data_IF_897980548099
#
_entry.id   IF_897980548099
#
_cell.length_a   1.000
_cell.length_b   1.000
_cell.length_c   1.000
_cell.angle_alpha   90.00
_cell.angle_beta   90.00
_cell.angle_gamma   90.00
#
_symmetry.space_group_name_H-M   'P 1'
#
loop_
_entity.id
_entity.type
_entity.pdbx_description
1 polymer ?
#
# COMPACT_ATOMS: atom_id res chain seq x y z
N UNK A 1 27.25 -15.87 13.75
CA UNK A 1 26.06 -16.34 12.19
C UNK A 1 26.44 -14.87 11.19
N UNK A 2 27.09 -15.06 10.12
CA UNK A 2 26.79 -13.75 9.23
C UNK A 2 25.53 -13.31 9.19
N UNK A 3 25.63 -12.04 9.36
CA UNK A 3 24.42 -11.53 8.64
C UNK A 3 24.64 -11.80 6.65
N UNK A 4 23.90 -12.19 6.44
CA UNK A 4 23.27 -12.42 5.28
C UNK A 4 23.49 -10.75 4.43
N UNK A 5 24.78 -11.08 3.26
CA UNK A 5 24.83 -9.80 2.51
C UNK A 5 23.74 -9.04 1.65
N UNK A 6 22.99 -9.66 1.29
CA UNK A 6 21.87 -9.42 0.13
C UNK A 6 20.86 -9.24 0.85
N UNK A 7 20.41 -9.27 2.05
CA UNK A 7 19.25 -9.11 2.54
C UNK A 7 19.30 -7.56 3.29
N UNK A 8 20.61 -6.77 3.18
CA UNK A 8 20.83 -5.39 2.96
C UNK A 8 20.50 -5.03 1.72
N UNK A 9 20.36 -5.52 0.39
CA UNK A 9 19.93 -4.90 -0.91
C UNK A 9 18.08 -4.91 -0.57
N UNK A 10 17.84 -6.17 0.01
CA UNK A 10 16.61 -6.27 0.01
C UNK A 10 15.67 -5.37 0.72
N UNK A 11 16.54 -4.91 2.37
CA UNK A 11 16.08 -4.16 3.20
C UNK A 11 15.47 -2.50 3.23
N UNK A 12 16.87 -2.47 2.22
CA UNK A 12 17.40 -0.94 1.77
C UNK A 12 16.65 -0.51 1.16
N UNK A 13 15.77 0.75 1.12
CA UNK A 13 15.44 1.47 0.00
C UNK A 13 16.17 2.01 -1.08
N UNK A 14 17.70 2.69 -0.74
CA UNK A 14 18.76 3.45 -1.62
C UNK A 14 18.98 2.39 -2.35
N UNK A 15 19.29 1.16 -2.11
CA UNK A 15 20.24 -0.11 -2.31
C UNK A 15 19.82 -0.78 -3.80
N UNK A 16 18.28 -0.72 -3.22
CA UNK A 16 17.34 -1.00 -4.61
C UNK A 16 17.85 -0.53 -5.96
N UNK A 17 18.33 -0.74 -6.65
CA UNK A 17 19.16 -0.28 -8.15
C UNK A 17 18.35 0.25 -8.74
N UNK A 18 17.10 -0.01 -9.11
CA UNK A 18 16.24 0.66 -9.77
C UNK A 18 15.67 2.15 -8.78
N UNK A 19 16.02 3.45 -9.07
CA UNK A 19 15.73 4.86 -8.66
C UNK A 19 14.51 4.83 -8.38
N UNK A 20 13.46 4.10 -9.75
CA UNK A 20 11.91 4.35 -9.52
C UNK A 20 11.47 3.52 -8.99
N UNK A 21 11.94 2.84 -7.83
CA UNK A 21 11.33 1.67 -6.85
C UNK A 21 11.55 2.60 -5.64
N UNK A 22 12.76 3.06 -5.48
CA UNK A 22 12.60 3.82 -3.90
C UNK A 22 10.84 4.71 -4.20
N UNK A 23 10.39 4.73 -3.08
CA UNK A 23 9.45 5.90 -2.61
C UNK A 23 9.74 7.73 -2.77
N UNK A 24 11.16 7.71 -2.77
CA UNK A 24 11.64 8.90 -2.88
C UNK A 24 12.42 9.42 -4.30
N UNK A 25 12.01 9.00 -5.55
CA UNK A 25 12.62 9.94 -6.68
C UNK A 25 11.95 10.95 -6.91
N UNK A 26 11.16 11.74 -6.01
CA UNK A 26 10.22 13.07 -6.30
C UNK A 26 10.79 13.77 -5.66
N UNK A 27 11.40 13.18 -4.30
CA UNK A 27 11.93 14.46 -3.26
C UNK A 27 13.28 14.32 -3.82
N UNK A 28 14.41 13.45 -4.85
CA UNK A 28 15.19 13.75 -5.46
C UNK A 28 15.32 14.18 -6.70
N UNK A 29 14.40 14.42 -7.21
CA UNK A 29 14.04 15.30 -8.42
C UNK A 29 13.70 16.61 -8.04
N UNK A 30 13.40 16.97 -7.06
CA UNK A 30 12.63 18.16 -6.71
C UNK A 30 13.85 18.80 -6.24
N UNK A 31 14.56 17.78 -5.21
CA UNK A 31 15.35 19.21 -4.61
C UNK A 31 16.98 19.34 -5.09
N UNK A 32 17.56 20.30 -5.37
CA UNK A 32 18.53 20.95 -6.10
C UNK A 32 19.70 20.58 -4.93
N UNK A 33 19.72 19.33 -4.81
CA UNK A 33 21.29 19.14 -4.16
C UNK A 33 22.30 19.24 -4.55
N UNK A 34 23.06 20.47 -3.59
CA UNK A 34 24.55 20.76 -3.51
C UNK A 34 25.03 19.38 -3.04
N UNK A 35 26.32 19.34 -3.56
CA UNK A 35 27.59 18.71 -3.21
C UNK A 35 27.75 18.73 -1.70
N UNK A 36 27.65 17.85 -1.06
CA UNK A 36 27.91 17.66 0.45
C UNK A 36 29.52 17.39 0.60
N UNK A 37 29.60 18.34 1.47
CA UNK A 37 30.86 18.04 2.08
C UNK A 37 31.14 16.55 3.08
N UNK A 38 32.46 16.49 3.75
CA UNK A 38 32.55 15.17 4.44
C UNK A 38 31.77 15.59 6.16
N UNK A 39 31.91 16.77 6.36
CA UNK A 39 32.04 16.93 7.72
C UNK A 39 30.46 16.79 7.71
N UNK A 40 29.41 17.83 6.77
CA UNK A 40 28.11 17.58 6.86
C UNK A 40 27.46 16.07 6.35
N UNK A 41 28.17 15.20 5.92
CA UNK A 41 27.93 13.90 5.74
C UNK A 41 27.99 12.80 6.62
N UNK A 42 29.19 13.35 7.37
CA UNK A 42 29.35 13.16 8.99
C UNK A 42 27.89 13.12 10.56
N UNK A 43 27.66 14.70 10.06
CA UNK A 43 26.96 14.86 10.77
C UNK A 43 25.06 14.11 10.49
N UNK A 44 25.08 13.90 9.12
CA UNK A 44 23.80 13.56 8.82
C UNK A 44 24.00 11.75 9.80
N UNK A 45 24.97 11.43 9.20
CA UNK A 45 24.87 9.73 9.27
C UNK A 45 24.99 9.80 10.95
N UNK A 46 25.75 10.95 11.78
CA UNK A 46 25.23 10.45 12.99
C UNK A 46 23.85 10.62 13.88
N UNK A 47 23.32 11.60 13.27
CA UNK A 47 21.90 12.11 13.04
C UNK A 47 20.81 11.19 12.82
N UNK A 48 21.04 10.26 12.02
CA UNK A 48 20.30 8.97 11.24
C UNK A 48 20.89 7.56 11.93
N UNK A 49 21.49 7.53 12.55
CA UNK A 49 22.07 6.43 13.74
C UNK A 49 21.64 6.56 15.11
N UNK A 50 21.61 7.82 15.51
CA UNK A 50 21.06 8.19 16.85
C UNK A 50 19.54 7.32 16.77
N UNK A 51 18.66 8.30 15.46
CA UNK A 51 17.56 8.34 15.24
C UNK A 51 17.28 6.44 15.44
N UNK A 52 18.22 6.04 14.56
CA UNK A 52 17.80 4.43 14.19
C UNK A 52 17.73 3.85 15.36
N UNK A 53 18.84 3.58 15.85
CA UNK A 53 19.19 3.23 17.27
C UNK A 53 17.79 3.45 18.27
N UNK A 54 17.68 4.92 18.36
CA UNK A 54 16.06 5.09 19.26
C UNK A 54 14.72 4.04 19.02
N UNK A 55 14.52 4.39 17.89
CA UNK A 55 13.52 3.99 16.98
C UNK A 55 13.92 2.23 17.30
N UNK A 56 14.71 1.61 16.92
CA UNK A 56 14.63 0.21 16.31
C UNK A 56 14.60 -0.42 18.01
N UNK A 57 15.59 0.00 19.08
CA UNK A 57 15.62 -0.07 19.97
C UNK A 57 14.09 -0.32 21.04
N UNK A 58 13.22 0.52 20.40
CA UNK A 58 12.04 0.75 21.02
C UNK A 58 11.17 -0.19 20.56
N UNK A 59 11.25 -0.37 19.47
CA UNK A 59 10.55 -1.25 18.25
C UNK A 59 10.65 -2.49 18.90
N UNK A 60 12.05 -3.07 18.61
CA UNK A 60 12.30 -4.36 19.21
C UNK A 60 11.63 -4.50 21.09
N UNK A 61 11.96 -3.83 21.68
CA UNK A 61 11.23 -4.26 23.10
C UNK A 61 9.71 -4.18 22.69
N UNK A 62 9.31 -3.49 22.24
CA UNK A 62 7.78 -3.53 21.59
C UNK A 62 7.64 -4.97 21.44
N UNK A 63 8.10 -5.61 20.51
CA UNK A 63 8.15 -6.66 20.22
C UNK A 63 8.06 -8.18 20.64
N UNK A 64 9.15 -7.67 21.53
CA UNK A 64 9.51 -8.97 22.76
C UNK A 64 7.96 -8.80 23.73
N UNK A 65 7.61 -7.47 23.80
CA UNK A 65 6.60 -7.64 24.77
C UNK A 65 5.62 -8.18 24.14
N UNK A 66 4.57 -8.03 22.99
CA UNK A 66 4.15 -8.17 21.96
C UNK A 66 3.90 -9.93 22.07
N UNK A 67 5.27 -10.52 21.75
CA UNK A 67 5.24 -11.93 21.74
C UNK A 67 5.04 -12.44 23.33
N UNK A 68 5.65 -11.88 24.44
CA UNK A 68 5.22 -12.61 25.87
C UNK A 68 3.67 -12.40 25.90
N UNK A 69 2.93 -11.10 25.21
CA UNK A 69 1.37 -11.12 25.49
C UNK A 69 0.87 -12.16 24.31
N UNK A 70 1.45 -12.86 23.23
CA UNK A 70 1.07 -13.71 23.02
C UNK A 70 1.29 -14.66 23.66
N UNK A 71 2.11 -15.54 23.88
CA UNK A 71 2.30 -16.55 24.59
C UNK A 71 1.38 -16.51 25.73
N UNK A 72 1.14 -15.24 26.81
CA UNK A 72 0.25 -15.54 27.87
C UNK A 72 -1.35 -15.75 27.37
N UNK A 73 -1.42 -15.10 26.58
CA UNK A 73 -3.16 -14.79 26.20
C UNK A 73 -3.74 -15.65 25.04
N UNK A 74 -2.65 -16.01 24.41
CA UNK A 74 -2.96 -16.48 22.94
C UNK A 74 -2.35 -18.13 22.53
N UNK A 75 -3.08 -18.93 22.80
CA UNK A 75 -2.51 -20.26 22.47
C UNK A 75 -2.90 -20.91 21.59
N UNK A 76 -2.54 -20.84 20.64
CA UNK A 76 -3.28 -21.73 19.03
C UNK A 76 -2.16 -22.67 18.56
N UNK A 77 -2.29 -23.57 19.04
CA UNK A 77 -1.82 -24.86 18.53
C UNK A 77 -2.36 -24.93 17.37
N UNK A 78 -2.27 -24.36 16.37
CA UNK A 78 -2.64 -24.60 14.78
C UNK A 78 -2.10 -25.90 14.32
N UNK A 79 -3.00 -27.02 14.38
CA UNK A 79 -3.09 -28.13 13.73
C UNK A 79 -3.13 -28.34 12.41
N UNK A 80 -2.94 -26.73 11.84
CA UNK A 80 -3.51 -26.23 10.23
C UNK A 80 -2.54 -27.01 9.47
N UNK A 81 -3.36 -27.42 8.18
CA UNK A 81 -2.56 -27.83 7.34
C UNK A 81 -1.92 -26.50 6.40
N UNK A 82 -1.05 -25.94 6.21
CA UNK A 82 -0.28 -24.71 5.92
C UNK A 82 -0.04 -24.51 4.37
N UNK A 83 -0.69 -25.28 3.61
CA UNK A 83 -0.12 -25.74 1.95
C UNK A 83 -0.52 -23.91 1.41
N UNK A 84 -1.21 -23.37 1.95
CA UNK A 84 -1.89 -22.45 1.12
C UNK A 84 -1.98 -21.13 2.49
N UNK A 85 -0.86 -20.25 1.99
CA UNK A 85 -1.00 -18.71 2.67
C UNK A 85 -1.50 -17.47 2.08
N UNK A 86 -2.57 -17.15 3.08
CA UNK A 86 -3.33 -15.90 2.29
C UNK A 86 -2.67 -14.66 3.36
N UNK A 87 -1.61 -13.83 3.20
CA UNK A 87 -0.78 -12.89 3.74
C UNK A 87 -1.33 -11.54 3.71
N UNK A 88 -2.29 -10.69 4.58
CA UNK A 88 -2.99 -9.76 3.88
C UNK A 88 -2.60 -8.99 5.10
N UNK A 89 -3.19 -7.47 5.16
CA UNK A 89 -3.30 -6.64 6.59
C UNK A 89 -4.02 -6.75 7.36
N UNK A 90 -4.05 -6.65 8.45
CA UNK A 90 -4.83 -6.41 10.15
C UNK A 90 -4.80 -5.13 10.24
N UNK A 91 -5.37 -4.25 10.54
CA UNK A 91 -4.94 -2.65 11.31
C UNK A 91 -5.79 -2.98 12.53
N UNK A 92 -4.97 -3.23 13.85
CA UNK A 92 -5.40 -3.56 15.01
C UNK A 92 -6.38 -2.69 15.53
N UNK A 93 -6.22 -1.61 15.89
CA UNK A 93 -7.68 -0.55 15.70
C UNK A 93 -8.48 -0.86 15.49
N UNK A 94 -8.91 -0.70 14.35
CA UNK A 94 -10.72 -1.36 12.95
C UNK A 94 -10.63 -2.50 13.69
N UNK A 95 -9.69 -3.82 14.18
CA UNK A 95 -10.34 -4.77 14.86
C UNK A 95 -10.86 -5.13 15.70
N UNK A 96 -10.37 -4.05 16.69
CA UNK A 96 -10.67 -3.62 17.76
C UNK A 96 -12.07 -2.99 18.13
N UNK A 97 -12.19 -1.93 17.40
CA UNK A 97 -13.18 -1.11 17.51
C UNK A 97 -14.53 -1.96 17.11
N UNK A 98 -14.26 -3.32 16.02
CA UNK A 98 -15.44 -3.41 15.45
C UNK A 98 -15.72 -4.74 16.26
N UNK A 99 -14.76 -5.59 17.12
CA UNK A 99 -14.93 -6.97 18.02
C UNK A 99 -15.03 -7.82 16.78
N UNK A 100 -14.22 -8.11 15.65
CA UNK A 100 -14.68 -9.20 15.11
C UNK A 100 -13.34 -9.00 14.14
N UNK A 101 -12.82 -9.92 13.50
CA UNK A 101 -11.84 -9.99 12.21
C UNK A 101 -12.81 -9.72 10.89
N UNK A 102 -12.48 -8.96 9.87
CA UNK A 102 -12.64 -9.01 8.59
C UNK A 102 -11.60 -8.53 8.10
N UNK A 103 -11.20 -9.44 7.04
CA UNK A 103 -10.04 -8.74 5.99
C UNK A 103 -10.33 -7.41 4.75
N UNK A 104 -10.22 -6.69 4.85
CA UNK A 104 -10.33 -5.04 4.44
C UNK A 104 -9.64 -5.42 3.07
N UNK A 105 -8.49 -5.95 3.01
CA UNK A 105 -7.63 -5.87 1.62
C UNK A 105 -8.02 -6.68 0.77
N UNK A 106 -8.49 -8.09 1.15
CA UNK A 106 -8.72 -9.32 0.07
C UNK A 106 -9.87 -10.19 0.82
N UNK A 107 -11.14 -9.16 0.58
CA UNK A 107 -12.80 -8.87 0.84
C UNK A 107 -12.80 -10.46 -0.39
N UNK A 108 -13.40 -11.27 0.70
CA UNK A 108 -13.91 -12.47 0.64
C UNK A 108 -13.31 -13.56 0.06
N UNK A 109 -12.19 -13.29 -0.13
CA UNK A 109 -11.25 -14.04 -0.82
C UNK A 109 -10.71 -15.68 0.28
N UNK A 110 -10.88 -15.94 1.46
CA UNK A 110 -10.69 -17.07 2.29
C UNK A 110 -12.27 -17.70 1.90
N UNK A 111 -13.27 -17.10 2.30
CA UNK A 111 -14.63 -17.40 1.92
C UNK A 111 -14.64 -18.39 0.57
N UNK A 112 -14.13 -17.90 -0.31
CA UNK A 112 -14.38 -18.52 -1.84
C UNK A 112 -13.40 -19.75 -1.47
N UNK A 113 -12.55 -19.71 -1.23
CA UNK A 113 -11.21 -20.67 -0.56
C UNK A 113 -11.99 -21.90 -0.01
N UNK A 114 -12.55 -21.21 1.14
CA UNK A 114 -13.41 -22.41 2.28
C UNK A 114 -14.64 -22.75 1.24
N UNK A 115 -15.40 -22.13 0.98
CA UNK A 115 -16.49 -22.35 -0.30
C UNK A 115 -16.14 -23.66 -0.88
N UNK A 116 -15.12 -23.50 -1.87
CA UNK A 116 -14.90 -24.64 -3.15
C UNK A 116 -13.74 -25.73 -1.86
N UNK A 117 -14.06 -25.86 -0.77
CA UNK A 117 -13.23 -27.02 -0.10
C UNK A 117 -11.41 -26.59 -0.43
N UNK A 118 -11.09 -25.63 -0.35
CA UNK A 118 -9.52 -25.55 -0.71
C UNK A 118 -9.08 -24.84 0.63
N UNK A 119 -8.36 -25.82 1.36
CA UNK A 119 -7.50 -25.36 3.07
C UNK A 119 -6.80 -23.97 2.81
N UNK A 120 -7.14 -23.17 3.64
CA UNK A 120 -5.92 -21.74 3.29
C UNK A 120 -5.83 -21.36 5.20
N UNK A 121 -5.11 -20.98 4.74
CA UNK A 121 -4.48 -20.41 7.04
C UNK A 121 -4.31 -18.60 5.94
N UNK A 122 -5.39 -17.81 6.92
CA UNK A 122 -4.80 -16.07 6.91
C UNK A 122 -3.86 -15.86 7.92
N UNK A 123 -2.67 -15.59 6.97
CA UNK A 123 -1.02 -14.78 7.72
C UNK A 123 -1.67 -13.07 7.83
N UNK A 124 -2.16 -12.47 9.07
CA UNK A 124 -2.44 -11.12 8.98
C UNK A 124 -0.90 -10.66 9.33
N UNK A 125 -0.96 -9.31 8.47
CA UNK A 125 0.28 -8.36 8.94
C UNK A 125 -0.12 -7.11 9.98
N UNK A 126 0.29 -7.37 11.05
CA UNK A 126 -0.24 -6.60 12.26
C UNK A 126 0.35 -5.13 12.32
N UNK A 127 -0.97 -4.49 11.72
CA UNK A 127 -0.31 -3.02 11.91
C UNK A 127 -1.01 -2.05 12.65
N UNK A 128 -0.76 -0.78 12.73
CA UNK A 128 -1.53 0.46 13.69
C UNK A 128 -1.76 -0.17 15.58
N UNK A 129 -0.84 -1.17 15.98
CA UNK A 129 -0.63 -1.31 17.40
C UNK A 129 -0.23 0.25 18.09
N UNK A 130 0.04 0.60 17.51
CA UNK A 130 1.36 1.56 17.63
C UNK A 130 2.25 1.87 18.61
N UNK A 131 2.70 2.42 19.74
CA UNK A 131 3.45 2.60 21.00
C UNK A 131 3.24 1.81 21.78
N UNK A 132 1.91 1.04 22.06
CA UNK A 132 1.54 0.46 22.78
C UNK A 132 1.27 -0.95 22.54
N UNK A 133 2.03 -1.90 22.54
CA UNK A 133 1.85 -3.14 22.25
C UNK A 133 0.73 -3.87 23.57
N UNK A 134 -0.06 -3.21 24.56
CA UNK A 134 -1.21 -3.90 25.24
C UNK A 134 -2.64 -3.84 24.51
N UNK A 135 -2.50 -2.99 23.44
CA UNK A 135 -3.80 -2.82 22.44
C UNK A 135 -3.40 -4.18 21.89
N UNK A 136 -2.67 -4.99 21.68
CA UNK A 136 -2.25 -6.73 21.43
C UNK A 136 -4.18 -7.49 22.07
N UNK A 137 -3.56 -7.12 23.31
CA UNK A 137 -4.73 -7.98 24.28
C UNK A 137 -5.99 -8.50 24.02
N UNK A 138 -6.83 -7.32 22.85
CA UNK A 138 -8.03 -7.77 22.55
C UNK A 138 -7.93 -8.04 21.78
N UNK A 139 -7.22 -7.78 20.31
CA UNK A 139 -6.84 -7.95 19.27
C UNK A 139 -6.71 -9.93 19.32
N UNK A 140 -5.92 -10.30 20.07
CA UNK A 140 -5.40 -11.60 20.54
C UNK A 140 -6.93 -12.11 20.49
N UNK A 141 -7.60 -11.76 21.68
CA UNK A 141 -8.86 -12.08 22.12
C UNK A 141 -9.80 -12.62 20.63
N UNK A 142 -9.92 -11.35 19.98
CA UNK A 142 -10.53 -11.38 18.84
C UNK A 142 -9.93 -12.55 18.04
N UNK A 143 -8.80 -12.33 17.64
CA UNK A 143 -8.46 -13.76 16.29
C UNK A 143 -9.04 -14.66 17.51
N UNK A 144 -8.48 -15.13 18.21
CA UNK A 144 -8.80 -16.50 19.24
C UNK A 144 -10.43 -16.91 18.88
N UNK A 145 -11.57 -16.11 19.14
CA UNK A 145 -12.38 -16.09 18.79
C UNK A 145 -12.93 -16.27 17.48
N UNK A 146 -12.33 -15.77 16.48
CA UNK A 146 -12.64 -16.04 15.44
C UNK A 146 -12.87 -17.80 14.77
N UNK A 147 -13.98 -17.96 13.68
CA UNK A 147 -14.21 -19.00 13.10
C UNK A 147 -13.25 -19.22 11.91
N UNK A 148 -12.32 -18.71 11.50
CA UNK A 148 -11.82 -18.69 10.60
C UNK A 148 -10.31 -19.08 10.90
N UNK A 149 -9.49 -19.82 9.80
CA UNK A 149 -8.02 -20.12 10.32
C UNK A 149 -7.16 -19.21 10.13
N UNK A 150 -6.66 -18.45 11.26
CA UNK A 150 -6.12 -17.22 11.17
C UNK A 150 -4.74 -18.16 12.10
N UNK A 151 -3.41 -18.21 12.01
CA UNK A 151 -1.84 -17.81 11.97
C UNK A 151 -1.24 -16.42 12.41
N UNK A 152 -0.78 -16.41 13.68
CA UNK A 152 -0.13 -15.17 14.11
C UNK A 152 1.58 -15.58 13.83
N UNK A 153 1.79 -14.45 13.00
CA UNK A 153 3.92 -14.23 13.41
C UNK A 153 4.51 -14.75 14.81
N UNK A 154 4.19 -14.30 16.07
CA UNK A 154 4.51 -14.64 17.22
C UNK A 154 4.56 -16.00 17.51
N UNK A 155 3.77 -16.94 16.56
CA UNK A 155 3.94 -18.47 16.55
C UNK A 155 4.94 -19.01 16.16
N UNK A 156 5.37 -18.72 15.24
CA UNK A 156 7.20 -19.15 14.32
C UNK A 156 8.07 -18.54 15.33
N UNK A 157 8.29 -17.58 16.13
CA UNK A 157 9.19 -17.22 16.83
C UNK A 157 9.84 -17.41 18.01
N UNK A 158 11.34 -17.72 18.10
CA UNK A 158 11.98 -18.78 18.57
C UNK A 158 13.30 -18.03 19.71
N UNK A 159 13.34 -17.76 20.69
CA UNK A 159 14.09 -16.92 21.14
C UNK A 159 15.96 -16.51 20.36
N UNK A 160 16.08 -17.72 19.81
CA UNK A 160 17.09 -17.20 19.00
C UNK A 160 16.98 -16.13 18.36
N UNK A 161 15.75 -16.02 17.57
CA UNK A 161 15.53 -14.85 16.20
C UNK A 161 15.63 -13.46 17.59
N UNK A 162 15.17 -13.11 18.56
CA UNK A 162 15.18 -12.21 19.08
C UNK A 162 17.32 -11.65 19.05
N UNK A 163 17.62 -12.57 19.23
CA UNK A 163 19.20 -12.53 19.42
C UNK A 163 19.44 -11.93 18.24
N UNK A 164 19.18 -12.61 16.81
CA UNK A 164 19.22 -12.26 15.76
C UNK A 164 18.88 -11.04 15.26
N UNK A 165 17.32 -10.87 15.76
CA UNK A 165 17.21 -9.07 15.24
C UNK A 165 17.95 -8.15 16.43
N UNK A 166 18.70 -8.22 17.83
CA UNK A 166 19.38 -7.55 18.55
C UNK A 166 20.48 -6.94 17.53
N UNK A 167 21.30 -8.63 17.37
CA UNK A 167 22.57 -8.66 16.66
C UNK A 167 22.58 -7.55 14.96
N UNK A 168 21.68 -8.04 14.31
CA UNK A 168 21.31 -7.64 13.05
C UNK A 168 20.84 -5.23 13.35
N UNK A 169 20.16 -5.26 14.57
CA UNK A 169 20.17 -3.45 14.38
C UNK A 169 21.87 -3.13 15.15
N UNK A 170 22.04 -3.60 15.59
CA UNK A 170 23.74 -3.19 16.26
C UNK A 170 24.85 -2.85 15.01
N UNK A 171 24.61 -3.81 14.09
CA UNK A 171 25.36 -4.37 12.86
C UNK A 171 24.96 -3.11 11.53
N UNK A 172 23.53 -2.94 11.58
CA UNK A 172 23.10 -2.15 10.50
C UNK A 172 23.67 -1.12 9.87
N UNK A 173 23.97 -0.07 10.69
CA UNK A 173 24.24 0.96 10.25
C UNK A 173 25.95 0.92 9.91
N UNK A 174 26.38 -0.01 10.68
CA UNK A 174 27.70 -0.31 10.42
C UNK A 174 28.23 -0.70 8.84
N UNK A 175 27.12 -1.46 8.45
CA UNK A 175 27.60 -2.57 7.29
C UNK A 175 26.91 -1.24 6.11
N UNK A 176 25.84 -0.72 6.32
CA UNK A 176 25.67 0.22 5.24
C UNK A 176 26.43 1.42 5.12
N UNK A 177 27.59 1.79 6.19
CA UNK A 177 28.48 2.57 5.52
C UNK A 177 29.51 1.73 4.67
N UNK A 178 29.72 0.73 4.68
CA UNK A 178 30.76 0.08 3.67
C UNK A 178 30.23 -0.14 2.61
N UNK A 179 29.14 0.54 2.16
CA UNK A 179 28.39 0.42 0.53
C UNK A 179 28.34 2.32 0.06
N UNK A 180 28.90 2.79 0.85
CA UNK A 180 29.13 3.96 0.37
C UNK A 180 30.41 4.15 -0.53
N UNK A 181 29.78 5.05 -1.96
CA UNK A 181 30.73 5.09 -2.88
C UNK A 181 31.94 5.63 -3.17
N UNK A 182 33.20 5.57 -3.42
CA UNK A 182 33.90 6.16 -3.75
C UNK A 182 33.78 7.46 -4.96
N UNK A 183 34.39 8.05 -4.89
CA UNK A 183 34.05 9.19 -6.38
C UNK A 183 33.61 10.77 -6.11
N UNK A 184 33.93 11.73 -6.82
CA UNK A 184 33.75 13.01 -6.65
C UNK A 184 32.04 13.50 -7.39
N UNK A 185 31.99 12.70 -8.47
CA UNK A 185 30.97 12.92 -8.83
C UNK A 185 29.47 13.31 -7.95
N UNK A 186 28.30 14.52 -8.83
CA UNK A 186 27.44 14.25 -8.16
C UNK A 186 26.70 13.44 -7.87
N UNK A 187 26.48 12.23 -8.89
CA UNK A 187 25.56 11.76 -7.88
C UNK A 187 26.17 10.41 -7.19
N UNK A 188 27.17 10.01 -7.55
CA UNK A 188 27.68 9.63 -5.62
C UNK A 188 27.53 10.12 -4.59
N UNK A 189 27.96 11.29 -4.75
CA UNK A 189 27.41 12.31 -3.38
C UNK A 189 26.02 12.26 -2.99
N UNK A 190 24.77 12.11 -4.22
CA UNK A 190 23.85 12.29 -3.88
C UNK A 190 23.74 10.44 -3.50
N UNK A 191 23.80 9.86 -3.71
CA UNK A 191 23.41 8.20 -3.74
C UNK A 191 24.42 7.78 -1.96
N UNK A 192 25.38 8.72 -1.99
CA UNK A 192 26.13 8.60 -0.37
C UNK A 192 25.25 9.45 0.83
N UNK A 193 24.40 10.50 0.68
CA UNK A 193 23.63 11.42 1.34
C UNK A 193 22.19 10.27 1.42
N UNK A 194 21.60 9.90 0.31
CA UNK A 194 20.65 8.92 0.44
C UNK A 194 20.85 8.19 1.00
N UNK A 195 21.70 6.92 1.07
CA UNK A 195 22.07 6.16 1.95
C UNK A 195 22.14 6.23 3.46
N UNK A 196 22.79 7.46 3.45
CA UNK A 196 23.03 7.78 5.01
C UNK A 196 21.85 7.91 5.63
N UNK A 197 21.30 8.85 5.05
CA UNK A 197 19.75 9.98 5.67
C UNK A 197 18.62 8.30 5.77
N UNK A 198 18.84 7.45 4.77
CA UNK A 198 18.06 6.19 5.07
C UNK A 198 18.32 5.30 5.76
N UNK A 199 19.53 4.95 6.57
CA UNK A 199 19.45 4.46 7.94
C UNK A 199 18.23 4.80 8.84
N UNK A 200 18.16 5.51 9.11
CA UNK A 200 17.16 6.22 10.07
C UNK A 200 15.60 5.84 9.59
N UNK A 201 15.11 5.84 8.39
CA UNK A 201 14.22 4.95 7.63
C UNK A 201 14.22 3.64 7.61
N UNK A 202 14.97 2.77 7.93
CA UNK A 202 14.72 1.35 7.92
C UNK A 202 13.46 0.83 8.98
N UNK A 203 13.29 0.25 8.08
CA UNK A 203 11.92 -0.56 8.65
C UNK A 203 12.39 -1.97 9.70
N UNK A 204 11.90 -1.60 10.66
CA UNK A 204 11.64 -3.23 11.97
C UNK A 204 10.73 -4.20 10.79
N UNK A 205 9.24 -3.70 10.67
CA UNK A 205 8.66 -4.83 10.89
C UNK A 205 9.11 -5.49 9.10
N UNK A 206 9.98 -4.97 8.28
CA UNK A 206 10.62 -5.85 7.60
C UNK A 206 11.31 -6.93 7.76
N UNK A 207 12.05 -6.40 8.77
CA UNK A 207 13.10 -7.35 9.55
C UNK A 207 12.97 -8.72 9.76
N UNK A 208 11.68 -8.49 10.62
CA UNK A 208 10.64 -9.29 11.21
C UNK A 208 9.75 -10.33 10.18
N UNK A 209 9.60 -9.21 8.91
CA UNK A 209 8.81 -10.53 8.20
C UNK A 209 10.20 -11.10 7.65
N UNK A 210 11.21 -10.79 7.71
CA UNK A 210 12.10 -12.15 7.04
C UNK A 210 12.21 -13.21 8.19
N UNK A 211 12.25 -13.13 9.27
CA UNK A 211 12.41 -13.86 10.21
C UNK A 211 11.00 -14.74 10.06
N UNK A 212 10.31 -14.40 10.29
CA UNK A 212 8.54 -15.24 9.89
C UNK A 212 8.88 -15.89 8.47
N UNK A 213 9.37 -15.49 7.37
CA UNK A 213 9.74 -16.14 6.21
C UNK A 213 10.64 -17.42 6.21
N UNK A 214 11.48 -16.98 6.97
CA UNK A 214 12.61 -17.96 7.51
C UNK A 214 11.69 -19.02 8.01
N UNK A 215 11.26 -19.00 8.85
CA UNK A 215 10.63 -19.96 10.33
C UNK A 215 9.73 -20.67 9.39
N UNK A 216 8.92 -20.15 8.37
CA UNK A 216 7.62 -21.01 8.03
C UNK A 216 8.19 -21.75 6.93
N UNK A 217 9.64 -21.46 6.11
CA UNK A 217 10.10 -22.43 4.95
C UNK A 217 10.27 -24.15 5.57
N UNK A 218 10.35 -24.32 6.77
CA UNK A 218 10.32 -25.89 7.07
C UNK A 218 8.69 -26.19 7.71
N UNK A 219 7.91 -25.86 6.92
CA UNK A 219 5.79 -26.16 7.21
C UNK A 219 6.08 -26.47 5.52
N UNK A 220 4.96 -27.61 4.90
CA UNK A 220 5.22 -27.75 3.87
C UNK A 220 3.90 -26.73 3.18
N UNK A 221 4.56 -25.03 2.94
CA UNK A 221 3.57 -24.84 2.09
C UNK A 221 4.17 -24.74 0.55
N UNK A 222 2.98 -24.53 -0.24
CA UNK A 222 3.00 -24.80 -1.20
C UNK A 222 2.49 -23.75 -2.23
N UNK A 223 1.44 -22.79 -1.61
CA UNK A 223 1.33 -21.21 -2.11
C UNK A 223 1.07 -20.10 -0.89
N UNK A 224 1.48 -19.18 -1.88
CA UNK A 224 1.44 -18.03 -0.86
C UNK A 224 0.65 -16.75 -1.60
N UNK A 225 -0.56 -16.42 -1.21
CA UNK A 225 -0.95 -15.18 -2.16
C UNK A 225 -1.07 -13.99 -1.24
N UNK A 226 -0.17 -13.04 -1.33
CA UNK A 226 0.39 -11.77 -0.49
C UNK A 226 -0.43 -10.58 -0.85
N UNK A 227 -1.42 -9.77 -0.10
CA UNK A 227 -1.53 -8.50 -0.57
C UNK A 227 -0.05 -7.16 -0.85
N UNK A 228 0.02 -6.66 -1.87
CA UNK A 228 1.65 -6.42 -2.21
C UNK A 228 1.61 -4.71 -2.95
N UNK A 229 2.03 -3.89 -1.96
CA UNK A 229 2.49 -2.80 -2.37
C UNK A 229 4.04 -2.55 -2.65
N UNK A 230 4.64 -3.76 -3.00
CA UNK A 230 6.10 -4.07 -2.95
C UNK A 230 7.39 -2.77 -1.91
N UNK A 231 6.60 -2.76 -0.97
CA UNK A 231 7.45 -2.28 -0.19
C UNK A 231 8.25 -2.99 0.77
N UNK A 232 9.23 -2.58 1.35
CA UNK A 232 10.63 -3.31 2.35
C UNK A 232 9.74 -4.42 2.99
N UNK A 233 8.48 -4.44 3.40
CA UNK A 233 7.89 -5.44 4.20
C UNK A 233 7.12 -6.57 3.53
N UNK A 234 7.03 -6.14 2.32
CA UNK A 234 7.09 -7.51 1.59
C UNK A 234 7.95 -8.50 0.84
N UNK A 235 9.06 -7.16 0.71
CA UNK A 235 10.39 -7.69 -0.20
C UNK A 235 11.30 -8.30 1.75
N UNK A 236 11.23 -7.93 2.61
CA UNK A 236 11.98 -9.31 3.57
C UNK A 236 11.31 -10.47 3.66
N UNK A 237 9.65 -10.45 3.01
CA UNK A 237 9.12 -11.76 3.47
C UNK A 237 9.35 -12.54 2.30
N UNK A 238 9.58 -11.99 1.02
CA UNK A 238 9.74 -13.16 -0.11
C UNK A 238 10.95 -13.06 -0.47
N UNK A 239 12.44 -12.40 0.06
CA UNK A 239 13.56 -12.93 0.38
C UNK A 239 13.48 -14.24 0.77
N UNK A 240 12.86 -14.28 1.83
CA UNK A 240 12.94 -15.69 3.11
C UNK A 240 11.93 -16.31 2.33
N UNK A 241 11.18 -16.28 1.62
CA UNK A 241 10.50 -17.53 1.31
C UNK A 241 11.28 -18.18 0.26
N UNK A 242 11.93 -17.24 -0.73
CA UNK A 242 12.25 -17.58 -2.20
C UNK A 242 13.75 -18.43 -1.65
N UNK A 243 14.42 -18.19 -0.48
CA UNK A 243 15.78 -18.17 -0.34
C UNK A 243 15.94 -19.92 0.94
N UNK A 244 14.70 -20.33 1.54
CA UNK A 244 14.51 -21.30 2.32
C UNK A 244 13.42 -22.17 1.59
N UNK A 245 12.43 -21.88 1.21
CA UNK A 245 10.69 -22.63 0.19
C UNK A 245 11.05 -22.92 -0.46
N UNK A 246 12.04 -23.87 -1.10
CA UNK A 246 12.26 -23.71 -2.89
C UNK A 246 10.75 -24.22 -3.70
N UNK A 247 10.11 -24.81 -2.61
CA UNK A 247 8.71 -25.38 -3.57
C UNK A 247 7.63 -24.17 -3.40
N UNK A 248 8.25 -23.28 -2.27
CA UNK A 248 6.58 -22.64 -2.52
C UNK A 248 6.98 -21.22 -3.34
N UNK A 249 5.26 -21.24 -3.90
CA UNK A 249 5.43 -19.91 -4.71
C UNK A 249 4.52 -18.40 -4.00
N UNK A 250 5.12 -17.76 -4.40
CA UNK A 250 4.77 -16.44 -4.01
C UNK A 250 3.87 -15.62 -4.95
N UNK A 251 2.78 -15.26 -4.74
CA UNK A 251 1.88 -14.70 -6.08
C UNK A 251 1.18 -13.20 -5.45
N UNK A 252 2.13 -12.00 -5.60
CA UNK A 252 1.48 -10.83 -5.02
C UNK A 252 0.61 -10.83 -5.60
N UNK A 253 -0.68 -10.09 -4.91
CA UNK A 253 -1.48 -9.30 -5.15
C UNK A 253 -2.07 -7.75 -4.91
N UNK A 254 -1.70 -7.66 -6.25
CA UNK A 254 -1.76 -5.99 -6.45
C UNK A 254 -2.93 -5.42 -6.86
N UNK A 255 -4.06 -5.58 -5.87
CA UNK A 255 -5.40 -5.59 -5.93
C UNK A 255 -5.96 -4.22 -5.64
N UNK A 256 -5.29 -3.20 -5.40
CA UNK A 256 -5.48 -1.65 -5.28
C UNK A 256 -5.52 -1.04 -6.96
N UNK A 257 -5.60 0.55 -7.19
CA UNK A 257 -5.52 1.26 -8.26
C UNK A 257 -4.32 1.84 -8.28
N UNK A 258 -3.14 1.36 -9.13
CA UNK A 258 -2.38 1.58 -8.96
C UNK A 258 -1.94 3.09 -9.57
N UNK A 259 -0.99 3.87 -9.86
CA UNK A 259 -0.66 4.91 -10.60
C UNK A 259 0.52 4.63 -11.61
N UNK A 260 0.45 4.99 -12.41
CA UNK A 260 1.76 4.64 -13.61
C UNK A 260 2.97 5.40 -13.34
N UNK A 261 3.51 6.76 -12.44
CA UNK A 261 4.30 7.23 -11.87
C UNK A 261 4.43 6.86 -10.70
N UNK A 262 3.61 5.75 -9.65
CA UNK A 262 4.16 5.45 -8.58
C UNK A 262 5.05 4.23 -8.73
N UNK A 263 6.72 4.38 -9.23
CA UNK A 263 7.86 3.47 -9.80
C UNK A 263 7.68 2.37 -8.77
N UNK A 264 7.68 2.49 -7.28
CA UNK A 264 8.02 1.50 -6.13
C UNK A 264 6.83 0.85 -5.82
N UNK A 265 5.55 0.90 -6.68
CA UNK A 265 4.13 -0.05 -6.77
C UNK A 265 4.65 -1.26 -7.67
N UNK A 266 5.79 -1.07 -8.63
CA UNK A 266 6.33 -1.94 -9.58
C UNK A 266 6.95 -2.82 -9.33
N UNK A 267 7.06 -4.28 -9.55
CA UNK A 267 8.66 -5.21 -9.39
C UNK A 267 8.95 -5.04 -10.86
N UNK A 268 10.56 -5.33 -10.85
CA UNK A 268 10.88 -5.58 -11.82
C UNK A 268 12.18 -6.83 -11.72
N UNK A 269 13.02 -7.23 -12.80
CA UNK A 269 13.55 -8.35 -13.19
C UNK A 269 14.93 -7.98 -12.49
N UNK A 270 15.12 -6.93 -12.07
CA UNK A 270 16.61 -7.09 -11.03
C UNK A 270 15.97 -7.18 -9.38
N UNK A 271 14.70 -6.84 -9.22
CA UNK A 271 13.92 -7.15 -7.66
C UNK A 271 14.15 -8.39 -8.13
N UNK A 272 13.93 -9.31 -9.05
CA UNK A 272 13.79 -11.01 -8.72
C UNK A 272 14.77 -11.39 -8.78
N UNK A 273 16.03 -10.99 -9.25
CA UNK A 273 17.39 -11.33 -9.22
C UNK A 273 17.95 -11.18 -8.13
N UNK A 274 17.66 -10.08 -6.74
CA UNK A 274 17.76 -10.15 -5.47
C UNK A 274 17.09 -10.76 -4.75
N UNK A 275 16.10 -11.84 -5.33
CA UNK A 275 14.97 -12.25 -3.80
C UNK A 275 14.15 -11.70 -3.51
N UNK A 276 13.83 -10.56 -3.93
CA UNK A 276 13.16 -9.20 -3.23
C UNK A 276 11.57 -9.48 -4.24
N UNK A 277 11.23 -9.67 -4.62
CA UNK A 277 10.03 -9.93 -5.51
C UNK A 277 9.37 -11.54 -4.99
N UNK A 278 8.24 -11.54 -5.50
CA UNK A 278 7.30 -12.57 -6.14
C UNK A 278 7.77 -13.58 -7.36
N UNK A 279 7.32 -14.75 -7.37
CA UNK A 279 7.45 -15.38 -8.53
C UNK A 279 6.28 -14.72 -9.56
N UNK A 280 5.27 -13.97 -8.96
CA UNK A 280 4.15 -13.88 -10.20
C UNK A 280 3.23 -12.65 -9.26
N UNK A 281 2.79 -11.49 -10.25
CA UNK A 281 2.13 -10.66 -9.45
C UNK A 281 0.17 -11.45 -10.77
N UNK A 282 -0.72 -10.90 -9.80
CA UNK A 282 -1.91 -10.90 -10.17
C UNK A 282 -2.42 -9.14 -9.50
N UNK A 283 -3.08 -8.42 -10.82
CA UNK A 283 -3.27 -7.23 -10.97
C UNK A 283 -5.01 -7.12 -11.20
N UNK A 284 -5.58 -5.82 -10.84
CA UNK A 284 -7.14 -5.44 -10.69
C UNK A 284 -7.62 -5.92 -12.17
N UNK A 285 -7.02 -5.59 -12.90
CA UNK A 285 -7.54 -5.47 -14.95
C UNK A 285 -6.21 -4.92 -16.05
N UNK A 286 -6.58 -6.07 -16.69
CA UNK A 286 -5.63 -5.55 -18.31
C UNK A 286 -5.17 -4.39 -18.10
N UNK A 287 -5.75 -3.25 -17.97
CA UNK A 287 -4.50 -2.35 -17.85
C UNK A 287 -3.41 -1.91 -17.08
N UNK A 288 -3.04 -3.01 -16.08
CA UNK A 288 -1.67 -2.97 -14.98
C UNK A 288 -1.04 -4.40 -15.20
N UNK A 289 -1.41 -5.11 -16.55
CA UNK A 289 -0.67 -6.03 -17.07
C UNK A 289 0.90 -5.43 -17.51
N UNK A 290 2.08 -6.26 -17.05
CA UNK A 290 3.28 -5.79 -17.65
C UNK A 290 3.60 -6.74 -17.79
N UNK A 291 4.70 -6.74 -19.15
CA UNK A 291 6.03 -7.93 -19.57
C UNK A 291 7.33 -7.76 -18.92
N UNK A 292 7.47 -8.55 -18.40
CA UNK A 292 8.83 -8.61 -17.50
C UNK A 292 9.38 -10.03 -17.80
N UNK A 293 10.41 -10.24 -18.21
CA UNK A 293 11.31 -11.69 -18.10
C UNK A 293 11.33 -12.94 -17.09
N UNK A 294 11.20 -12.31 -16.17
CA UNK A 294 11.54 -13.22 -15.26
C UNK A 294 9.74 -13.31 -14.49
N UNK A 295 9.04 -12.68 -14.23
CA UNK A 295 8.09 -12.11 -12.87
C UNK A 295 6.68 -12.22 -13.75
N UNK A 296 6.08 -13.62 -13.88
CA UNK A 296 4.68 -13.14 -14.88
C UNK A 296 3.53 -11.98 -14.47
N UNK A 297 2.75 -11.35 -14.88
CA UNK A 297 1.84 -10.93 -14.41
C UNK A 297 0.50 -11.16 -15.06
N UNK A 298 -0.34 -11.78 -14.24
CA UNK A 298 -1.93 -11.30 -14.99
C UNK A 298 -3.05 -10.98 -14.20
N UNK A 299 -4.24 -10.96 -14.71
CA UNK A 299 -5.25 -10.96 -14.26
C UNK A 299 -5.89 -10.98 -13.38
N UNK A 300 -6.23 -11.19 -11.99
CA UNK A 300 -7.12 -11.27 -11.00
C UNK A 300 -8.49 -10.77 -11.12
N UNK A 301 -9.01 -10.47 -9.71
CA UNK A 301 -10.44 -9.89 -9.50
C UNK A 301 -9.60 -8.65 -8.38
N UNK A 302 -10.89 -7.90 -8.94
CA UNK A 302 -11.22 -6.87 -8.09
C UNK A 302 -11.83 -6.79 -6.76
N UNK A 303 -11.09 -7.29 -5.81
CA UNK A 303 -12.17 -8.11 -4.81
C UNK A 303 -12.68 -6.54 -3.70
N UNK A 304 -11.93 -5.21 -4.04
CA UNK A 304 -12.24 -4.36 -3.04
C UNK A 304 -13.22 -3.22 -3.64
N UNK A 305 -13.45 -3.67 -4.77
CA UNK A 305 -13.91 -3.27 -6.09
C UNK A 305 -15.96 -3.50 -6.53
N UNK A 306 -16.09 -4.42 -5.45
CA UNK A 306 -16.79 -4.99 -6.47
C UNK A 306 -18.46 -4.19 -6.38
N UNK A 307 -18.49 -3.27 -6.21
CA UNK A 307 -19.63 -2.02 -6.07
C UNK A 307 -19.40 -0.87 -7.10
N UNK A 308 -18.35 -1.03 -8.12
CA UNK A 308 -18.07 -0.34 -9.31
C UNK A 308 -19.12 -1.30 -10.32
N UNK A 309 -19.28 -3.28 -9.88
CA UNK A 309 -20.27 -3.55 -10.69
C UNK A 309 -22.12 -3.64 -10.73
N UNK A 310 -21.65 -3.05 -8.92
CA UNK A 310 -23.16 -3.00 -8.67
C UNK A 310 -23.95 -1.73 -9.08
N UNK A 311 -22.76 -0.55 -9.00
CA UNK A 311 -23.55 0.80 -9.24
C UNK A 311 -24.45 1.12 -10.64
N UNK A 312 -25.64 1.36 -9.81
CA UNK A 312 -27.02 1.46 -10.69
C UNK A 312 -27.25 2.69 -11.37
N UNK A 313 -26.02 3.75 -11.40
CA UNK A 313 -26.14 5.13 -11.87
C UNK A 313 -26.54 6.29 -10.79
N UNK A 314 -26.16 7.68 -11.03
CA UNK A 314 -26.50 8.50 -10.08
C UNK A 314 -27.84 8.85 -10.47
N UNK A 315 -28.73 8.91 -9.16
CA UNK A 315 -29.76 8.75 -8.75
C UNK A 315 -30.35 10.27 -8.62
N UNK A 316 -29.15 11.11 -8.36
CA UNK A 316 -29.41 12.53 -8.19
C UNK A 316 -28.18 13.50 -8.68
N UNK A 317 -27.70 14.25 -9.39
CA UNK A 317 -26.57 15.09 -9.63
C UNK A 317 -26.69 16.39 -9.01
N UNK A 318 -26.86 16.35 -7.58
CA UNK A 318 -26.82 17.35 -6.98
C UNK A 318 -25.17 17.71 -6.26
N UNK A 319 -24.98 17.07 -5.90
CA UNK A 319 -23.61 17.48 -5.45
C UNK A 319 -22.06 17.41 -5.72
N UNK A 320 -21.27 18.14 -5.45
CA UNK A 320 -19.59 18.16 -5.76
C UNK A 320 -19.17 17.64 -4.74
N UNK A 321 -18.60 16.53 -5.20
CA UNK A 321 -17.37 15.24 -4.28
C UNK A 321 -15.99 15.99 -4.33
N UNK A 322 -15.41 16.80 -3.00
CA UNK A 322 -14.12 16.28 -3.22
C UNK A 322 -13.77 15.43 -2.37
N UNK A 323 -12.49 14.97 -2.59
CA UNK A 323 -11.60 13.86 -2.27
C UNK A 323 -10.43 14.33 -1.27
N UNK A 324 -10.09 14.23 -0.01
CA UNK A 324 -8.93 14.57 0.84
C UNK A 324 -7.80 13.96 0.35
N UNK A 325 -6.77 14.35 0.13
CA UNK A 325 -5.02 13.96 -0.13
C UNK A 325 -4.65 12.58 0.80
N UNK A 326 -3.70 12.21 0.75
CA UNK A 326 -3.32 11.36 1.96
C UNK A 326 -1.41 12.96 2.41
N UNK A 327 -2.18 13.65 1.39
CA UNK A 327 -1.29 14.88 1.86
C UNK A 327 -1.90 15.91 3.01
N UNK A 328 -1.37 16.42 3.81
CA UNK A 328 -2.21 16.83 5.07
C UNK A 328 -2.50 18.37 4.15
N UNK A 329 -1.32 19.34 3.11
CA UNK A 329 -0.85 20.74 2.63
C UNK A 329 -2.00 20.34 1.83
N UNK A 330 -2.21 19.27 0.56
CA UNK A 330 -2.97 19.20 -0.31
C UNK A 330 -4.32 19.19 0.12
N UNK A 331 -5.00 18.46 1.04
CA UNK A 331 -6.34 18.33 1.75
C UNK A 331 -6.19 19.49 2.28
N UNK A 332 -5.76 20.68 2.98
CA UNK A 332 -6.06 21.61 3.66
C UNK A 332 -6.40 22.74 2.01
N UNK A 333 -5.43 22.41 1.26
CA UNK A 333 -5.61 23.30 0.00
C UNK A 333 -6.94 23.14 -0.46
N UNK A 334 -7.70 21.55 -0.78
CA UNK A 334 -8.59 21.46 -1.68
C UNK A 334 -10.32 21.58 -1.15
N UNK A 335 -10.15 22.03 1.09
CA UNK A 335 -10.75 22.20 1.28
C UNK A 335 -11.16 24.04 1.31
N UNK A 336 -9.91 24.88 0.82
CA UNK A 336 -10.23 26.34 0.41
C UNK A 336 -9.99 26.18 -1.29
N UNK A 337 -10.37 25.69 -2.12
CA UNK A 337 -10.81 25.58 -3.50
C UNK A 337 -12.62 25.02 -2.82
N UNK A 338 -12.52 23.86 -2.10
CA UNK A 338 -14.07 23.60 -1.69
C UNK A 338 -15.37 25.14 -1.66
N UNK A 339 -14.40 26.07 -0.81
CA UNK A 339 -14.92 27.07 -0.41
C UNK A 339 -15.71 27.87 -1.35
N UNK A 340 -15.31 27.61 -3.03
CA UNK A 340 -15.98 28.43 -4.22
C UNK A 340 -17.67 27.80 -4.71
N UNK A 341 -17.93 26.59 -4.43
CA UNK A 341 -18.60 25.67 -4.60
C UNK A 341 -19.83 25.49 -3.79
N UNK A 342 -21.17 25.63 -4.09
CA UNK A 342 -22.20 25.39 -3.60
C UNK A 342 -22.46 24.14 -2.70
N UNK A 343 -22.66 24.59 -1.55
CA UNK A 343 -22.94 22.77 -0.30
C UNK A 343 -21.79 21.85 -1.01
N UNK A 344 -20.41 22.05 -0.71
CA UNK A 344 -19.63 20.92 -1.40
C UNK A 344 -19.76 19.84 0.01
N UNK A 345 -19.51 18.53 -0.61
CA UNK A 345 -19.07 17.48 0.22
C UNK A 345 -17.86 17.13 0.40
N UNK A 346 -17.41 16.84 1.89
CA UNK A 346 -15.79 16.53 1.54
C UNK A 346 -15.61 15.04 2.13
N UNK A 347 -14.73 14.18 1.47
CA UNK A 347 -14.72 13.02 2.32
C UNK A 347 -12.68 12.75 2.61
N UNK A 348 -12.57 12.91 3.67
CA UNK A 348 -11.80 13.11 4.27
C UNK A 348 -10.66 11.94 4.01
N UNK A 349 -9.79 11.85 3.65
CA UNK A 349 -8.78 10.54 3.26
C UNK A 349 -8.46 9.47 4.67
N UNK A 350 -8.24 8.43 5.16
CA UNK A 350 -8.36 7.87 6.13
C UNK A 350 -6.93 7.41 6.69
N UNK A 351 -5.77 8.33 5.84
CA UNK A 351 -4.36 8.77 6.41
C UNK A 351 -4.28 9.92 7.48
N UNK A 352 -5.30 10.77 6.94
CA UNK A 352 -5.45 11.99 7.80
C UNK A 352 -6.42 12.04 9.00
N UNK A 353 -5.41 12.53 10.01
CA UNK A 353 -6.56 13.17 10.86
C UNK A 353 -6.93 14.26 10.74
N UNK A 354 -8.56 14.43 10.94
CA UNK A 354 -9.04 15.79 10.87
C UNK A 354 -8.84 16.50 11.74
N UNK A 355 -8.59 16.20 13.00
CA UNK A 355 -8.42 17.16 13.66
C UNK A 355 -6.53 18.25 14.02
N UNK A 356 -6.18 17.68 12.61
CA UNK A 356 -4.83 18.32 12.21
C UNK A 356 -5.09 19.24 11.09
N UNK A 357 -6.29 19.09 10.37
CA UNK A 357 -6.45 19.96 9.42
C UNK A 357 -6.72 21.40 10.12
N UNK A 358 -6.80 21.91 11.61
CA UNK A 358 -7.60 22.80 12.01
C UNK A 358 -8.67 22.97 11.81
N UNK A 359 -9.71 24.63 12.27
CA UNK A 359 -10.60 25.15 11.87
C UNK A 359 -10.92 24.68 10.30
N UNK A 360 -12.06 23.93 10.38
CA UNK A 360 -12.49 23.60 9.02
C UNK A 360 -13.54 25.03 8.14
N UNK A 361 -13.01 25.03 6.99
CA UNK A 361 -13.93 25.98 6.18
C UNK A 361 -15.56 25.86 6.65
N UNK A 362 -16.42 27.10 6.78
CA UNK A 362 -17.56 27.37 6.57
C UNK A 362 -18.13 26.76 5.07
N UNK A 363 -19.29 26.26 5.28
CA UNK A 363 -20.02 25.80 4.33
C UNK A 363 -19.82 24.38 3.79
N UNK A 364 -18.53 23.96 3.98
CA UNK A 364 -17.99 22.57 3.65
C UNK A 364 -18.40 21.82 4.42
N UNK A 365 -19.58 20.32 3.98
CA UNK A 365 -19.77 19.55 4.95
C UNK A 365 -18.73 18.16 4.50
N UNK A 366 -18.49 17.99 6.13
CA UNK A 366 -17.54 16.90 6.03
C UNK A 366 -18.46 15.13 5.83
N UNK A 367 -18.32 14.16 5.63
CA UNK A 367 -19.07 13.27 5.00
C UNK A 367 -18.11 11.81 5.60
N UNK A 368 -18.74 10.79 6.27
CA UNK A 368 -18.01 9.27 6.91
C UNK A 368 -18.80 8.69 5.81
N UNK A 369 -19.50 9.01 5.03
CA UNK A 369 -20.45 7.70 4.19
C UNK A 369 -20.10 6.84 2.91
N UNK A 370 -20.22 6.35 2.85
CA UNK A 370 -19.57 5.15 1.50
C UNK A 370 -19.33 5.51 0.56
N UNK A 371 -18.39 5.65 -0.31
CA UNK A 371 -18.01 6.58 -1.68
C UNK A 371 -19.33 6.32 -2.38
N UNK A 372 -19.62 4.90 -2.83
CA UNK A 372 -20.77 4.87 -3.74
C UNK A 372 -21.85 5.16 -3.59
N UNK A 373 -22.19 5.58 -1.88
CA UNK A 373 -23.37 6.13 -1.62
C UNK A 373 -23.14 7.84 -1.77
N UNK A 374 -22.15 8.08 -1.78
CA UNK A 374 -21.70 9.37 -2.25
C UNK A 374 -21.88 9.87 -4.17
N UNK A 375 -21.49 8.55 -4.71
CA UNK A 375 -21.67 8.60 -6.22
C UNK A 375 -22.99 9.17 -6.68
N UNK A 376 -24.28 8.11 -6.11
CA UNK A 376 -25.18 8.24 -6.05
C UNK A 376 -25.84 9.76 -5.82
N UNK A 377 -25.41 10.73 -5.92
CA UNK A 377 -25.32 12.14 -5.64
C UNK A 377 -24.77 13.02 -6.18
N UNK A 378 -23.26 12.39 -6.84
CA UNK A 378 -22.25 13.23 -7.09
C UNK A 378 -22.70 13.49 -8.31
N UNK A 379 -22.54 14.76 -9.09
CA UNK A 379 -22.84 15.85 -10.45
C UNK A 379 -21.06 15.44 -10.52
N UNK A 380 -20.29 16.19 -9.85
CA UNK A 380 -19.02 16.01 -10.50
C UNK A 380 -17.90 15.69 -8.85
N UNK A 381 -16.77 15.08 -9.29
CA UNK A 381 -15.62 14.85 -8.39
C UNK A 381 -14.48 15.22 -8.09
N UNK A 382 -13.68 16.01 -7.14
CA UNK A 382 -12.73 16.61 -7.22
C UNK A 382 -11.58 16.09 -6.65
N UNK A 383 -10.78 15.96 -6.93
CA UNK A 383 -9.65 15.06 -6.28
C UNK A 383 -8.11 15.40 -6.61
N UNK A 384 -7.38 14.77 -5.79
CA UNK A 384 -5.75 15.06 -6.33
C UNK A 384 -5.37 13.51 -6.35
N UNK A 385 -4.27 12.78 -5.97
CA UNK A 385 -3.58 11.54 -5.71
C UNK A 385 -5.07 10.48 -5.10
N UNK A 386 -5.77 10.24 -5.44
CA UNK A 386 -6.66 9.24 -5.08
C UNK A 386 -7.26 8.31 -6.15
N UNK A 387 -6.87 7.12 -6.05
CA UNK A 387 -7.77 5.64 -6.43
C UNK A 387 -8.79 6.06 -7.00
N UNK A 388 -9.90 6.61 -6.14
CA UNK A 388 -11.45 6.92 -6.05
C UNK A 388 -11.77 7.48 -7.52
N UNK A 389 -10.74 8.01 -7.59
CA UNK A 389 -11.13 9.25 -9.28
C UNK A 389 -11.42 7.99 -10.43
N UNK A 390 -10.69 6.98 -10.08
CA UNK A 390 -10.80 5.48 -11.66
C UNK A 390 -12.46 4.82 -11.40
N UNK A 391 -12.35 5.08 -9.62
CA UNK A 391 -14.10 4.39 -9.82
C UNK A 391 -14.62 5.14 -10.31
N UNK A 392 -14.95 6.73 -10.00
CA UNK A 392 -15.59 7.82 -10.04
C UNK A 392 -16.15 7.87 -11.79
N UNK A 393 -14.72 7.51 -12.86
CA UNK A 393 -15.00 7.95 -13.99
C UNK A 393 -15.52 6.70 -14.26
N UNK A 394 -15.11 5.12 -13.58
CA UNK A 394 -15.93 3.90 -14.37
C UNK A 394 -17.65 3.96 -13.80
N UNK A 395 -17.90 5.00 -13.20
CA UNK A 395 -19.18 4.99 -12.38
C UNK A 395 -19.77 6.10 -13.39
N UNK A 396 -19.21 6.55 -14.22
CA UNK A 396 -19.97 7.66 -15.34
C UNK A 396 -19.47 8.95 -14.69
N UNK A 397 -19.20 8.93 -13.68
CA UNK A 397 -19.32 11.09 -12.71
C UNK A 397 -17.71 11.60 -13.62
N UNK A 398 -17.77 12.79 -13.77
CA UNK A 398 -16.89 13.42 -14.61
C UNK A 398 -15.71 13.64 -13.04
N UNK A 399 -14.64 13.88 -13.17
CA UNK A 399 -13.27 14.13 -12.37
C UNK A 399 -12.48 15.27 -12.31
N UNK A 400 -12.36 16.41 -11.77
CA UNK A 400 -11.11 17.20 -11.82
C UNK A 400 -10.09 16.73 -10.82
N UNK A 401 -8.77 16.86 -11.88
CA UNK A 401 -7.69 16.70 -10.53
C UNK A 401 -6.79 17.32 -10.47
N UNK A 402 -7.07 17.79 -9.10
CA UNK A 402 -6.33 19.21 -8.76
C UNK A 402 -4.66 18.81 -8.64
N UNK A 403 -3.80 19.62 -9.67
CA UNK A 403 -1.98 19.28 -9.54
C UNK A 403 -2.17 19.51 -8.51
N UNK A 404 -0.74 18.57 -8.01
CA UNK A 404 -0.32 19.01 -6.69
C UNK A 404 0.71 20.62 -6.49
N UNK A 405 1.14 21.20 -6.27
CA UNK A 405 1.86 22.71 -5.84
C UNK A 405 3.03 22.46 -5.34
N UNK A 406 3.76 21.51 -4.90
CA UNK A 406 4.58 21.36 -4.25
C UNK A 406 5.67 19.59 -4.71
N UNK A 407 4.71 19.15 -5.09
CA UNK A 407 4.97 17.76 -5.77
C UNK A 407 4.64 17.22 -7.37
N UNK A 408 5.07 16.25 -7.55
CA UNK A 408 4.18 16.02 -8.78
C UNK A 408 2.98 15.30 -8.56
N UNK A 409 2.37 15.21 -9.51
CA UNK A 409 0.54 15.33 -9.17
C UNK A 409 0.80 14.09 -9.69
N UNK A 410 0.44 13.14 -8.61
CA UNK A 410 -0.04 11.59 -8.63
C UNK A 410 -1.66 11.38 -9.64
N UNK A 411 -1.48 11.61 -10.24
CA UNK A 411 -3.01 11.11 -11.36
C UNK A 411 -2.84 9.15 -11.60
N UNK A 412 -4.19 8.99 -10.91
CA UNK A 412 -4.89 7.79 -11.44
C UNK A 412 -4.92 7.16 -12.78
N UNK A 413 -5.55 8.37 -12.87
CA UNK A 413 -6.61 8.46 -14.78
C UNK A 413 -5.34 8.92 -15.82
N UNK A 414 -5.77 7.77 -16.76
CA UNK A 414 -5.23 7.56 -18.37
C UNK A 414 -5.71 8.44 -19.07
N UNK A 415 -4.84 8.87 -19.84
CA UNK A 415 -5.39 9.76 -21.70
C UNK A 415 -6.82 9.60 -21.83
N UNK A 416 -7.59 7.86 -21.70
CA UNK A 416 -8.76 7.66 -22.31
C UNK A 416 -9.93 8.59 -21.46
N UNK A 417 -10.79 9.62 -22.54
CA UNK A 417 -11.54 10.79 -21.92
C UNK A 417 -11.18 11.88 -21.05
N UNK A 418 -9.64 12.23 -21.09
CA UNK A 418 -9.30 13.17 -20.91
C UNK A 418 -9.98 14.73 -21.55
N UNK A 419 -10.28 16.08 -21.33
CA UNK A 419 -10.72 16.46 -21.43
C UNK A 419 -12.55 16.22 -21.81
N UNK A 420 -12.75 15.09 -21.65
CA UNK A 420 -14.66 14.65 -21.64
C UNK A 420 -15.10 14.48 -20.60
N UNK A 421 -14.14 13.12 -19.69
CA UNK A 421 -15.16 13.11 -18.57
C UNK A 421 -14.44 13.36 -17.35
N UNK A 422 -12.95 13.45 -17.60
CA UNK A 422 -11.74 13.96 -16.73
C UNK A 422 -10.77 15.24 -17.01
N UNK A 423 -10.56 15.84 -16.61
CA UNK A 423 -8.79 16.77 -16.27
C UNK A 423 -8.07 17.19 -15.37
N UNK A 424 -7.25 17.93 -15.02
CA UNK A 424 -6.22 18.47 -14.78
C UNK A 424 -6.09 20.08 -14.13
N UNK A 425 -6.48 20.22 -13.42
CA UNK A 425 -6.34 21.88 -13.20
C UNK A 425 -5.18 22.15 -12.68
N UNK A 426 -4.14 22.80 -12.85
CA UNK A 426 -3.35 23.57 -12.59
C UNK A 426 -2.77 24.49 -11.68
N UNK A 427 -3.83 25.67 -11.88
CA UNK A 427 -4.32 26.67 -10.87
C UNK A 427 -5.90 26.27 -10.59
N UNK A 428 -6.45 27.29 -9.04
CA UNK A 428 -7.40 27.27 -8.59
C UNK A 428 -8.61 27.91 -9.80
N UNK A 429 -8.24 29.00 -10.48
CA UNK A 429 -9.30 29.07 -11.84
C UNK A 429 -9.48 28.13 -12.59
N UNK A 430 -8.60 27.26 -13.22
CA UNK A 430 -9.02 26.06 -13.92
C UNK A 430 -10.09 25.04 -13.56
N UNK A 431 -10.14 25.13 -11.86
CA UNK A 431 -11.73 24.45 -11.46
C UNK A 431 -12.41 24.06 -11.74
N UNK A 432 -12.88 25.76 -11.36
CA UNK A 432 -14.28 25.64 -11.73
C UNK A 432 -14.78 25.96 -13.58
N UNK A 433 -13.66 26.08 -14.77
CA UNK A 433 -13.76 26.48 -15.58
C UNK A 433 -13.66 25.28 -16.29
N UNK A 434 -12.66 24.05 -15.94
CA UNK A 434 -12.72 22.90 -16.19
C UNK A 434 -14.32 22.00 -15.94
N UNK A 435 -14.57 22.06 -14.26
CA UNK A 435 -15.92 21.70 -14.23
C UNK A 435 -16.97 21.86 -15.07
N UNK A 436 -17.48 23.16 -14.98
CA UNK A 436 -18.19 23.72 -15.76
C UNK A 436 -17.96 22.83 -17.47
N UNK A 437 -16.90 22.68 -17.94
CA UNK A 437 -16.96 22.29 -18.88
C UNK A 437 -16.83 21.02 -19.01
N UNK A 438 -16.66 20.38 -18.43
CA UNK A 438 -16.55 18.70 -18.15
C UNK A 438 -18.18 18.25 -17.70
N UNK A 439 -18.82 18.87 -17.06
CA UNK A 439 -20.60 19.25 -16.77
C UNK A 439 -21.39 19.28 -18.11
N UNK A 440 -21.19 20.65 -18.50
CA UNK A 440 -21.73 20.47 -20.01
C UNK A 440 -21.34 19.41 -20.69
N UNK A 441 -20.12 18.76 -21.32
CA UNK A 441 -19.72 17.55 -22.13
C UNK A 441 -20.29 16.24 -21.88
N UNK A 442 -20.71 15.91 -20.63
CA UNK A 442 -21.36 15.02 -20.42
C UNK A 442 -22.98 15.08 -20.71
N UNK A 443 -23.43 16.15 -20.43
CA UNK A 443 -24.68 16.73 -20.16
C UNK A 443 -25.12 16.59 -22.31
N UNK A 444 -24.49 17.14 -23.13
CA UNK A 444 -24.75 17.01 -24.57
C UNK A 444 -23.84 15.55 -25.03
N UNK A 445 -23.06 14.78 -24.17
CA UNK A 445 -22.64 13.38 -24.85
C UNK A 445 -22.40 12.20 -23.88
N UNK A 446 -24.20 12.00 -23.68
CA UNK A 446 -24.21 10.94 -22.73
C UNK A 446 -23.03 9.39 -22.72
N UNK A 447 -23.86 8.94 -24.22
CA UNK A 447 -23.50 7.92 -24.83
C UNK A 447 -21.88 8.03 -24.76
N UNK A 448 -20.95 8.69 -25.23
CA UNK A 448 -19.80 9.23 -25.25
C UNK A 448 -19.14 8.89 -23.69
N UNK A 449 -19.81 9.53 -22.51
CA UNK A 449 -19.74 9.13 -21.35
C UNK A 449 -19.48 7.66 -20.77
N UNK A 450 -20.57 7.28 -20.93
CA UNK A 450 -20.79 5.51 -21.06
C UNK A 450 -20.07 4.87 -21.48
N UNK A 451 -19.39 5.11 -22.70
CA UNK A 451 -18.18 4.66 -23.78
C UNK A 451 -17.02 4.22 -22.78
N UNK A 452 -17.08 5.87 -22.19
CA UNK A 452 -15.64 5.85 -21.23
C UNK A 452 -15.58 5.54 -19.99
N UNK A 453 -16.99 5.39 -19.59
CA UNK A 453 -16.79 4.70 -18.06
C UNK A 453 -16.69 2.94 -18.34
N UNK A 454 -17.41 2.81 -19.21
CA UNK A 454 -17.25 0.88 -19.62
C UNK A 454 -15.82 0.91 -19.56
N UNK A 455 -15.03 1.57 -20.82
CA UNK A 455 -13.69 1.37 -20.85
C UNK A 455 -12.63 1.25 -19.86
N UNK A 456 -12.95 1.99 -18.87
CA UNK A 456 -12.85 2.14 -17.27
C UNK A 456 -13.07 0.97 -16.86
N UNK A 457 -14.48 0.52 -16.68
CA UNK A 457 -14.71 -0.41 -15.73
C UNK A 457 -13.93 -2.19 -16.78
N UNK A 458 -14.31 -1.73 -17.61
CA UNK A 458 -13.74 -3.29 -18.30
C UNK A 458 -11.62 -3.62 -18.01
N UNK A 459 -11.66 -2.34 -18.22
CA UNK A 459 -9.83 -2.56 -18.20
C UNK A 459 -9.22 -2.40 -17.04
N UNK A 460 -9.81 -1.35 -15.97
CA UNK A 460 -9.20 -1.34 -14.32
C UNK A 460 -9.69 -2.48 -13.70
N UNK A 461 -10.91 -3.36 -13.97
CA UNK A 461 -11.52 -3.85 -13.11
C UNK A 461 -12.22 -4.93 -13.31
N UNK A 462 -11.96 -6.16 -12.83
CA UNK A 462 -12.82 -8.16 -13.09
C UNK A 462 -13.63 -8.17 -11.75
N UNK A 463 -14.79 -8.35 -12.50
CA UNK A 463 -15.79 -8.16 -10.99
C UNK A 463 -15.20 -9.70 -10.27
N UNK A 464 -15.42 -9.62 -9.25
CA UNK A 464 -15.16 -10.69 -7.68
C UNK A 464 -16.23 -11.65 -8.14
N UNK A 465 -16.90 -12.39 -9.09
CA UNK A 465 -17.50 -13.46 -8.69
C UNK A 465 -16.89 -14.77 -8.64
N UNK A 466 -17.55 -15.50 -7.86
CA UNK A 466 -16.75 -16.84 -7.23
C UNK A 466 -16.01 -17.26 -8.62
N UNK A 467 -17.05 -17.37 -10.00
CA UNK A 467 -16.16 -18.33 -11.37
C UNK A 467 -15.08 -17.61 -11.74
N UNK A 468 -14.77 -15.89 -11.37
CA UNK A 468 -13.64 -15.16 -11.50
C UNK A 468 -12.95 -15.29 -10.78
N UNK A 469 -13.55 -15.83 -9.37
CA UNK A 469 -11.63 -16.06 -8.15
C UNK A 469 -11.43 -17.58 -8.36
N UNK A 470 -12.28 -18.35 -8.61
CA UNK A 470 -12.10 -19.45 -8.87
C UNK A 470 -11.18 -19.67 -10.02
N UNK A 471 -11.39 -19.05 -11.54
CA UNK A 471 -10.20 -19.16 -12.30
C UNK A 471 -9.40 -18.44 -11.71
N UNK A 472 -9.26 -17.22 -11.33
CA UNK A 472 -7.88 -16.56 -11.11
C UNK A 472 -7.12 -17.22 -10.31
N UNK A 473 -7.66 -18.20 -8.90
CA UNK A 473 -7.00 -18.39 -8.20
C UNK A 473 -6.75 -20.17 -8.21
N UNK A 474 -7.12 -20.53 -9.46
CA UNK A 474 -7.07 -22.07 -10.01
C UNK A 474 -7.53 -22.89 -8.98
N UNK A 475 -8.79 -22.66 -8.30
CA UNK A 475 -9.58 -23.37 -7.49
C UNK A 475 -10.70 -24.49 -7.83
N UNK A 476 -10.20 -24.98 -9.40
CA UNK A 476 -11.49 -25.74 -9.74
C UNK A 476 -11.10 -27.23 -9.58
#
# INVERSE_FOLDING_TARGET
MGLESDLYYVLNPTLIKNPFVSCFPLSYFSKKEKKINFCKLSYIFLKSVTKFYLKNTYLLISYVIAFLLYKAFYKNESIYEMTTIIDTFSVVPKVNSRGYFSDDYLVGLYEAFDSLGKPCVILPRIIGAGKNPFKLIDFFGIIKSCEKNIILEYEFLKPRDFVYLFTFIIQYPFKTLRLIQDGDSLDSNIFNVSLVRDICKFDFVSLTRYILGKNLANKNIVNVYSWSEFQSIERGFNYAIRKYADDARITALQFYLNYETYFNSYVDDLDYDHGASPHSVMVNGAFYLRNLRKVQYSVGVSLRYSDVFSFKGVSSRRNVLFLGSYLIEETKFMLEVAKSFDKPLFKNHPAIDITKLGTLPGGVAITELNIYTLFESAKLVIGTASGTSVEAVACGIPVVIIASQNNLTANPLVNHGKGEIWDIAYENSDVEILSKKLLDYRNDNPQRINQIAHWYRTNFFVSPIQSNIARAFDLK
#
